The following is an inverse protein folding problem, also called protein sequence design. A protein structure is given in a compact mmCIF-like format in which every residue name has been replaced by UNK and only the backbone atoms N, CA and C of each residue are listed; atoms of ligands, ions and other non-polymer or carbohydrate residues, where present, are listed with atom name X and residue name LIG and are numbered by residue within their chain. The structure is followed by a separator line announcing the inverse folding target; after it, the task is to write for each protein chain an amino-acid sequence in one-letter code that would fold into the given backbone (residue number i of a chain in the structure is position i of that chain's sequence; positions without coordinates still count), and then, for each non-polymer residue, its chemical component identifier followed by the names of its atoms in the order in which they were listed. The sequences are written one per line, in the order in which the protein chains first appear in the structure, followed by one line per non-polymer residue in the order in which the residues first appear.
data_IF_143051827869
#
_entry.id   IF_143051827869
#
_cell.length_a   1.000
_cell.length_b   1.000
_cell.length_c   1.000
_cell.angle_alpha   90.00
_cell.angle_beta   90.00
_cell.angle_gamma   90.00
#
_symmetry.space_group_name_H-M   'P 1'
#
loop_
_entity.id
_entity.type
_entity.pdbx_description
1 polymer ?
#
# COMPACT_ATOMS: atom_id res chain seq x y z
N UNK A 1 17.74 28.73 46.79
CA UNK A 1 18.38 26.91 46.46
C UNK A 1 17.97 25.78 46.26
N UNK A 2 16.92 25.56 47.34
CA UNK A 2 15.56 24.56 47.37
C UNK A 2 14.78 24.34 45.51
N UNK A 3 14.10 26.10 45.58
CA UNK A 3 13.63 26.05 44.42
C UNK A 3 14.51 25.71 42.92
N UNK A 4 15.68 26.15 42.67
CA UNK A 4 16.48 26.01 41.83
C UNK A 4 16.88 24.14 41.84
N UNK A 5 17.03 23.08 43.17
CA UNK A 5 16.90 22.19 42.62
C UNK A 5 15.69 21.46 42.33
N UNK A 6 14.96 21.71 43.02
CA UNK A 6 13.39 21.48 42.43
C UNK A 6 13.04 21.30 40.80
N UNK A 7 13.24 22.86 40.43
CA UNK A 7 13.21 22.91 38.95
C UNK A 7 14.62 21.80 37.93
N UNK A 8 15.57 21.92 38.26
CA UNK A 8 16.54 20.67 37.73
C UNK A 8 15.71 19.17 37.71
N UNK A 9 15.46 18.84 38.83
CA UNK A 9 14.63 17.28 38.82
C UNK A 9 13.59 17.56 37.99
N UNK A 10 12.56 18.74 37.84
CA UNK A 10 11.26 18.60 36.84
C UNK A 10 12.08 18.74 35.49
N UNK A 11 13.38 19.55 35.46
CA UNK A 11 13.49 19.16 33.92
C UNK A 11 14.06 18.18 33.33
N UNK A 12 14.93 17.41 34.44
CA UNK A 12 15.35 15.75 33.83
C UNK A 12 15.01 15.01 34.11
N UNK A 13 13.16 15.17 34.62
CA UNK A 13 12.35 14.22 34.42
C UNK A 13 11.64 14.37 32.83
N UNK A 14 11.83 15.75 32.28
CA UNK A 14 10.86 16.13 31.18
C UNK A 14 11.94 15.57 30.06
N UNK A 15 13.22 15.55 30.15
CA UNK A 15 14.12 15.23 29.26
C UNK A 15 14.11 13.70 29.23
N UNK A 16 14.16 12.67 30.29
CA UNK A 16 13.96 11.47 29.97
C UNK A 16 12.67 11.19 29.63
N UNK A 17 11.83 11.87 29.23
CA UNK A 17 9.98 11.77 28.39
C UNK A 17 10.67 11.81 27.41
N UNK A 18 11.04 13.01 27.31
CA UNK A 18 11.53 13.27 25.40
C UNK A 18 12.28 12.09 24.89
N UNK A 19 13.50 11.89 25.22
CA UNK A 19 14.50 10.82 24.77
C UNK A 19 13.56 9.63 24.54
N UNK A 20 13.04 9.00 25.89
CA UNK A 20 12.15 7.51 25.51
C UNK A 20 10.98 7.72 24.85
N UNK A 21 10.54 8.79 24.85
CA UNK A 21 9.25 8.97 23.87
C UNK A 21 9.79 9.13 22.22
N UNK A 22 11.15 10.09 22.10
CA UNK A 22 11.34 10.02 20.96
C UNK A 22 12.20 8.83 20.10
N UNK A 23 12.66 7.91 21.09
CA UNK A 23 13.03 6.31 20.85
C UNK A 23 11.94 5.43 20.63
N UNK A 24 11.10 5.95 21.25
CA UNK A 24 9.54 4.70 21.00
C UNK A 24 9.18 5.03 19.75
N UNK A 25 9.20 6.72 19.40
CA UNK A 25 8.50 6.83 18.13
C UNK A 25 9.57 6.54 16.74
N UNK A 26 10.74 6.80 17.19
CA UNK A 26 11.64 6.52 16.22
C UNK A 26 11.84 4.85 15.67
N UNK A 27 11.47 4.21 16.55
CA UNK A 27 11.18 2.51 16.61
C UNK A 27 9.80 2.40 16.00
N UNK A 28 9.03 2.80 16.63
CA UNK A 28 7.58 2.47 15.42
C UNK A 28 7.52 3.34 14.04
N UNK A 29 8.46 4.19 13.44
CA UNK A 29 8.63 4.55 12.19
C UNK A 29 9.25 3.40 11.15
N UNK A 30 10.27 3.24 11.83
CA UNK A 30 11.23 1.55 11.07
C UNK A 30 10.23 0.48 11.46
N UNK A 31 9.29 -0.04 12.04
CA UNK A 31 8.45 -1.08 12.41
C UNK A 31 7.40 -0.92 10.97
N UNK A 32 7.02 0.47 10.84
CA UNK A 32 5.77 0.75 10.03
C UNK A 32 6.72 0.72 8.37
N UNK A 33 7.82 0.89 8.25
CA UNK A 33 8.58 0.78 6.86
C UNK A 33 9.00 -0.95 6.93
N UNK A 34 9.00 -1.90 7.95
CA UNK A 34 9.31 -3.24 7.92
C UNK A 34 7.84 -3.35 7.69
N UNK A 35 6.84 -3.54 8.19
CA UNK A 35 5.51 -3.84 8.00
C UNK A 35 5.30 -3.31 6.53
N UNK A 36 4.95 -2.54 6.25
CA UNK A 36 5.19 -2.08 4.40
C UNK A 36 5.90 -3.24 3.18
N UNK A 37 7.22 -3.24 3.72
CA UNK A 37 7.65 -3.94 3.01
C UNK A 37 7.51 -5.78 2.82
N UNK A 38 7.01 -5.92 4.50
CA UNK A 38 6.37 -7.69 4.54
C UNK A 38 4.91 -7.97 3.63
N UNK A 39 3.96 -6.44 3.97
CA UNK A 39 2.69 -6.62 3.33
C UNK A 39 2.95 -6.79 1.49
N UNK A 40 4.16 -5.73 0.91
CA UNK A 40 4.26 -5.75 -0.33
C UNK A 40 5.29 -7.38 -0.35
N UNK A 41 5.63 -7.75 0.12
CA UNK A 41 6.14 -9.24 -0.25
C UNK A 41 4.91 -10.16 -0.51
N UNK A 42 4.14 -10.65 0.54
CA UNK A 42 3.15 -11.11 0.86
C UNK A 42 2.29 -10.89 -0.48
N UNK A 43 2.31 -9.54 -0.72
CA UNK A 43 1.58 -9.18 -1.67
C UNK A 43 2.05 -10.09 -3.67
N UNK A 44 3.23 -9.87 -3.64
CA UNK A 44 4.36 -10.24 -4.92
C UNK A 44 3.89 -11.20 -4.76
N UNK A 45 4.00 -12.16 -4.17
CA UNK A 45 3.96 -13.94 -4.07
C UNK A 45 2.13 -13.94 -4.30
N UNK A 46 1.44 -13.21 -3.94
CA UNK A 46 -0.17 -13.53 -4.12
C UNK A 46 -0.23 -12.95 -5.86
N UNK A 47 0.66 -12.54 -6.46
CA UNK A 47 0.67 -11.65 -7.85
C UNK A 47 1.32 -12.99 -8.37
N UNK A 48 2.09 -13.80 -8.20
CA UNK A 48 2.55 -15.16 -8.51
C UNK A 48 1.35 -16.02 -8.50
N UNK A 49 0.69 -16.15 -7.91
CA UNK A 49 -0.73 -17.24 -7.73
C UNK A 49 -0.33 -18.03 -6.94
N UNK A 50 0.59 -17.94 -5.19
CA UNK A 50 1.07 -18.43 -4.09
C UNK A 50 -0.80 -18.05 -3.56
N UNK A 51 -1.21 -19.00 -2.73
CA UNK A 51 -1.79 -19.09 -1.87
C UNK A 51 -1.53 -19.84 -0.64
N UNK A 52 -0.53 -20.54 -0.50
CA UNK A 52 -0.23 -21.31 0.72
C UNK A 52 0.71 -20.03 1.78
N UNK A 53 0.03 -20.40 2.78
CA UNK A 53 -0.05 -19.11 3.93
C UNK A 53 0.86 -19.34 4.46
N UNK A 54 1.88 -20.61 4.45
CA UNK A 54 3.24 -20.88 4.91
C UNK A 54 4.35 -19.69 4.29
N UNK A 55 4.61 -20.31 2.64
CA UNK A 55 5.01 -19.89 2.17
C UNK A 55 4.84 -17.33 1.89
N UNK A 56 3.65 -17.36 1.86
CA UNK A 56 3.22 -16.01 2.29
C UNK A 56 3.81 -15.21 3.49
N UNK A 57 4.23 -16.33 4.74
CA UNK A 57 4.52 -16.17 5.91
C UNK A 57 5.93 -16.07 5.77
N UNK A 58 6.39 -16.92 5.04
CA UNK A 58 8.17 -16.70 4.92
C UNK A 58 8.41 -15.52 3.95
N UNK A 59 7.88 -15.00 2.58
CA UNK A 59 8.47 -14.18 2.28
C UNK A 59 8.05 -12.80 3.25
N UNK A 60 6.87 -12.66 4.25
CA UNK A 60 7.29 -11.36 4.75
C UNK A 60 7.88 -11.51 6.03
N UNK A 61 7.98 -12.34 6.65
CA UNK A 61 9.57 -12.58 7.47
C UNK A 61 10.77 -12.22 6.99
N UNK A 62 11.20 -12.41 5.39
CA UNK A 62 12.46 -12.35 4.98
C UNK A 62 12.38 -10.72 4.93
N UNK A 63 11.38 -9.76 4.16
CA UNK A 63 11.33 -8.85 4.08
C UNK A 63 11.45 -7.52 5.06
N UNK A 64 11.03 -8.07 6.19
CA UNK A 64 10.49 -7.60 7.18
C UNK A 64 12.31 -7.57 8.37
N UNK A 65 12.73 -8.68 7.47
CA UNK A 65 14.44 -9.13 8.45
C UNK A 65 15.17 -8.62 7.89
N UNK A 66 14.90 -7.63 6.39
CA UNK A 66 16.17 -7.23 5.74
C UNK A 66 15.54 -5.27 6.19
N UNK A 67 14.83 -5.07 7.15
CA UNK A 67 14.51 -4.22 7.94
C UNK A 67 15.00 -4.38 9.40
N UNK A 68 15.46 -5.04 9.64
CA UNK A 68 15.99 -5.41 10.99
C UNK A 68 14.89 -5.76 11.63
N UNK A 69 13.88 -6.76 11.31
CA UNK A 69 12.82 -6.97 12.38
C UNK A 69 12.26 -8.25 12.44
N UNK A 70 12.84 -9.38 12.52
CA UNK A 70 12.48 -11.15 12.63
C UNK A 70 11.70 -11.47 13.71
N UNK A 71 11.44 -12.61 13.86
CA UNK A 71 11.12 -13.52 14.76
C UNK A 71 11.34 -13.58 16.38
N UNK A 72 12.87 -13.15 16.00
CA UNK A 72 13.47 -12.92 17.19
C UNK A 72 13.71 -11.71 17.96
N UNK A 73 13.47 -11.00 17.38
CA UNK A 73 13.43 -9.46 18.31
C UNK A 73 12.01 -9.06 18.32
N UNK A 74 10.99 -9.37 17.35
CA UNK A 74 9.52 -8.45 17.44
C UNK A 74 8.90 -10.06 17.06
N UNK A 75 7.44 -9.44 17.17
CA UNK A 75 6.00 -10.44 16.84
C UNK A 75 5.39 -10.01 15.52
N UNK A 76 5.55 -11.01 14.62
CA UNK A 76 5.18 -10.33 12.86
C UNK A 76 4.16 -11.55 13.00
N UNK A 77 2.87 -11.09 12.26
CA UNK A 77 1.76 -11.31 11.76
C UNK A 77 1.48 -10.82 10.48
N UNK A 78 1.29 -12.46 9.55
CA UNK A 78 0.46 -11.70 8.31
C UNK A 78 -0.72 -12.34 8.37
N UNK A 79 -1.76 -11.58 8.02
CA UNK A 79 -3.24 -12.27 7.92
C UNK A 79 -3.59 -11.79 6.20
N UNK A 80 -3.61 -13.26 5.38
CA UNK A 80 -4.37 -13.05 3.89
C UNK A 80 -5.54 -14.01 4.23
N UNK A 81 -6.72 -13.22 3.92
CA UNK A 81 -6.86 -11.69 4.22
C UNK A 81 -7.18 -11.63 5.25
N UNK A 82 -7.01 -9.54 5.18
CA UNK A 82 -6.67 -8.71 6.20
C UNK A 82 -8.06 -9.02 7.39
N UNK A 83 -7.75 -9.10 8.49
CA UNK A 83 -8.13 -8.87 9.68
C UNK A 83 -9.54 -7.98 9.99
N UNK A 84 -8.96 -6.82 9.36
CA UNK A 84 -10.07 -5.71 9.92
C UNK A 84 -9.69 -4.27 8.56
N UNK A 85 -10.43 -3.60 8.51
CA UNK A 85 -10.38 -1.96 7.94
C UNK A 85 -11.24 -2.73 6.80
N UNK A 86 -11.22 -1.27 5.42
CA UNK A 86 -11.64 -1.15 4.39
C UNK A 86 -11.33 -2.38 3.52
N UNK A 87 -10.50 -3.10 3.51
CA UNK A 87 -10.31 -4.70 2.80
C UNK A 87 -10.05 -5.69 3.40
N UNK A 88 -10.65 -5.82 4.71
CA UNK A 88 -11.15 -6.92 5.41
C UNK A 88 -12.09 -8.01 4.40
N UNK A 89 -11.23 -9.39 4.77
CA UNK A 89 -12.09 -10.43 3.71
C UNK A 89 -11.96 -10.54 2.64
N UNK A 90 -10.52 -9.72 2.02
CA UNK A 90 -10.15 -9.59 0.34
C UNK A 90 -8.94 -10.23 0.75
N UNK A 91 -9.10 -11.67 -0.21
CA UNK A 91 -8.25 -12.31 -0.80
C UNK A 91 -6.84 -12.00 -1.43
N UNK A 92 -7.25 -10.58 -2.06
CA UNK A 92 -6.44 -9.82 -2.75
C UNK A 92 -5.34 -9.04 -1.90
N UNK A 93 -5.63 -8.87 -1.05
CA UNK A 93 -5.19 -8.43 0.29
C UNK A 93 -4.41 -8.75 1.30
N UNK A 94 -3.27 -8.58 1.90
CA UNK A 94 -2.69 -8.93 2.60
C UNK A 94 -2.01 -7.72 3.41
N UNK A 95 -2.18 -8.32 5.05
CA UNK A 95 -2.50 -7.40 6.18
C UNK A 95 -1.15 -7.94 7.12
N UNK A 96 0.14 -6.58 7.01
CA UNK A 96 1.32 -7.18 8.10
C UNK A 96 1.12 -6.68 9.36
N UNK A 97 1.27 -6.83 10.60
CA UNK A 97 1.45 -6.66 12.07
C UNK A 97 2.74 -7.08 12.46
N UNK A 98 3.58 -6.13 12.80
CA UNK A 98 4.53 -6.07 13.75
C UNK A 98 4.70 -5.55 15.24
N UNK A 99 4.59 -5.70 16.03
CA UNK A 99 4.44 -5.78 17.23
C UNK A 99 6.24 -5.52 17.71
N UNK A 100 6.72 -4.92 18.70
CA UNK A 100 8.36 -4.88 19.65
C UNK A 100 8.21 -4.19 20.67
N UNK A 101 8.72 -5.30 21.75
CA UNK A 101 8.72 -4.39 23.30
C UNK A 101 10.01 -3.67 23.15
N UNK A 102 10.08 -2.21 23.57
CA UNK A 102 10.94 -1.34 23.38
C UNK A 102 11.57 -0.88 24.82
N UNK A 103 12.22 -1.32 25.60
CA UNK A 103 12.50 -0.74 26.83
C UNK A 103 12.81 0.52 27.27
N UNK A 104 12.35 0.44 27.85
CA UNK A 104 12.54 2.75 28.29
C UNK A 104 13.71 2.71 29.08
N UNK A 105 14.51 3.92 29.17
CA UNK A 105 15.80 3.84 29.99
C UNK A 105 15.23 4.82 30.85
N UNK A 106 15.20 6.01 30.96
CA UNK A 106 14.66 7.37 31.88
C UNK A 106 13.45 7.16 32.66
N UNK A 107 12.18 6.59 31.70
CA UNK A 107 10.71 6.64 32.12
C UNK A 107 10.62 5.31 33.48
N UNK A 108 11.52 4.33 33.58
CA UNK A 108 11.87 3.41 33.93
C UNK A 108 11.86 3.72 35.91
N UNK A 109 12.36 5.44 35.49
CA UNK A 109 12.29 5.96 37.28
C UNK A 109 10.98 6.08 37.59
N UNK A 110 10.39 6.22 36.50
CA UNK A 110 9.03 6.50 36.90
C UNK A 110 7.84 5.29 36.92
N UNK A 111 8.58 4.18 37.20
CA UNK A 111 7.81 2.54 36.98
C UNK A 111 7.53 2.80 35.40
N UNK A 112 7.82 2.56 34.57
CA UNK A 112 7.60 2.58 33.41
C UNK A 112 8.67 1.48 32.54
N UNK A 113 9.00 0.45 32.20
CA UNK A 113 10.33 -0.38 32.19
C UNK A 113 10.00 -0.55 30.69
N UNK A 114 9.20 -0.70 29.86
CA UNK A 114 8.62 -0.74 28.67
C UNK A 114 7.88 -0.52 27.79
N UNK A 115 7.68 -0.08 26.70
CA UNK A 115 6.63 0.02 26.04
C UNK A 115 6.45 -0.88 24.21
N UNK A 116 5.52 -1.36 24.46
CA UNK A 116 4.94 -2.26 22.75
C UNK A 116 4.56 -1.13 21.78
N UNK A 117 5.51 -1.81 20.94
CA UNK A 117 4.75 -0.46 20.17
C UNK A 117 5.11 -1.59 18.85
N UNK A 118 3.32 -0.81 18.08
CA UNK A 118 3.22 -1.64 16.73
C UNK A 118 2.87 -0.81 15.48
N UNK A 119 3.18 -1.49 14.63
CA UNK A 119 3.27 -1.17 13.05
C UNK A 119 2.19 -2.18 12.00
N UNK A 120 1.23 -1.76 11.46
CA UNK A 120 0.30 -2.94 10.65
C UNK A 120 0.51 -1.59 8.77
N UNK A 121 0.43 -2.72 8.34
CA UNK A 121 0.50 -2.49 6.97
C UNK A 121 -0.16 -3.20 5.88
N UNK A 122 -1.42 -3.17 4.65
CA UNK A 122 -1.81 -3.80 4.20
C UNK A 122 -1.79 -3.28 2.82
N UNK A 123 -1.16 -4.30 2.26
CA UNK A 123 -1.20 -4.40 0.42
C UNK A 123 -2.10 -4.58 -0.15
N UNK A 124 -2.53 -4.40 -1.03
CA UNK A 124 -3.37 -5.62 -2.50
C UNK A 124 -2.68 -5.48 -3.72
N UNK A 125 -3.23 -6.46 -4.52
CA UNK A 125 -3.51 -6.66 -5.59
C UNK A 125 -4.56 -5.82 -6.18
N UNK A 126 -4.44 -4.17 -6.24
CA UNK A 126 -4.99 -3.46 -7.37
C UNK A 126 -4.73 -4.31 -8.81
N UNK A 127 -6.05 -4.90 -9.55
CA UNK A 127 -5.56 -5.23 -10.70
C UNK A 127 -5.19 -3.89 -11.47
N UNK A 128 -3.89 -4.06 -11.57
CA UNK A 128 -3.01 -3.27 -13.18
C UNK A 128 -4.25 -3.96 -14.19
N UNK A 129 -4.80 -2.90 -14.62
CA UNK A 129 -5.40 -2.61 -16.33
C UNK A 129 -4.04 -3.26 -16.79
N UNK A 130 -4.23 -4.60 -17.29
CA UNK A 130 -3.44 -4.80 -18.04
C UNK A 130 -3.69 -4.34 -19.48
N UNK A 131 -3.14 -3.53 -19.83
CA UNK A 131 -3.09 -2.84 -20.74
C UNK A 131 -2.24 -3.29 -21.95
N UNK A 132 -3.12 -3.94 -23.16
CA UNK A 132 -2.07 -4.77 -24.48
C UNK A 132 -2.74 -3.96 -25.41
N UNK A 133 -3.30 -2.98 -25.17
CA UNK A 133 -3.57 -1.78 -26.66
C UNK A 133 -3.23 -0.31 -25.97
N UNK A 134 -2.60 0.31 -26.55
CA UNK A 134 -2.05 1.76 -26.50
C UNK A 134 -2.20 2.48 -27.79
N UNK A 135 -2.78 3.44 -27.54
CA UNK A 135 -2.94 4.76 -28.79
C UNK A 135 -2.09 5.60 -28.08
N UNK A 136 -0.54 6.25 -28.21
CA UNK A 136 -0.10 6.92 -27.86
C UNK A 136 0.40 8.09 -28.66
N UNK A 137 -0.70 8.69 -29.50
CA UNK A 137 -0.34 10.37 -29.91
C UNK A 137 -0.35 11.36 -28.98
N UNK A 138 -0.18 11.85 -28.52
CA UNK A 138 -0.54 13.16 -27.50
C UNK A 138 -1.48 14.09 -27.69
N UNK A 139 -1.74 14.19 -28.96
CA UNK A 139 -2.69 15.53 -29.33
C UNK A 139 -3.73 15.42 -30.53
N UNK A 140 -3.61 13.56 -30.60
CA UNK A 140 -4.60 13.26 -31.75
C UNK A 140 -5.97 13.38 -31.37
N UNK A 141 -7.10 13.82 -32.55
CA UNK A 141 -8.30 13.71 -32.23
C UNK A 141 -8.59 12.03 -32.78
N UNK A 142 -9.15 11.31 -32.28
CA UNK A 142 -9.54 9.68 -32.18
C UNK A 142 -7.82 9.16 -32.17
N UNK A 143 -6.92 9.48 -31.66
CA UNK A 143 -5.80 8.36 -31.37
C UNK A 143 -6.31 7.06 -30.97
N UNK A 144 -7.67 6.67 -30.65
CA UNK A 144 -8.21 5.64 -30.74
C UNK A 144 -10.03 5.36 -31.02
N UNK A 145 -9.80 5.43 -32.05
CA UNK A 145 -11.24 5.15 -33.07
C UNK A 145 -11.48 3.72 -33.82
N UNK A 146 -13.28 3.88 -32.50
CA UNK A 146 -13.90 2.82 -33.41
C UNK A 146 -14.90 2.87 -34.53
N UNK A 147 -15.27 2.58 -35.55
CA UNK A 147 -16.02 3.31 -36.30
C UNK A 147 -16.83 2.40 -37.39
N UNK A 148 -17.69 2.63 -37.69
CA UNK A 148 -18.90 1.71 -38.06
C UNK A 148 -19.80 0.86 -36.85
N UNK A 149 -20.29 0.09 -37.31
CA UNK A 149 -20.74 -1.54 -36.55
C UNK A 149 -19.90 -2.36 -35.83
N UNK A 150 -18.73 -2.20 -35.61
CA UNK A 150 -18.05 -2.95 -34.90
C UNK A 150 -17.72 -2.92 -33.70
N UNK A 151 -17.72 -4.30 -32.93
CA UNK A 151 -17.81 -4.29 -31.93
C UNK A 151 -16.04 -4.38 -31.33
N UNK A 152 -15.63 -3.71 -30.64
CA UNK A 152 -13.84 -4.30 -30.54
C UNK A 152 -13.76 -4.45 -28.66
N UNK A 153 -13.33 -5.77 -28.82
CA UNK A 153 -13.38 -6.94 -27.83
C UNK A 153 -11.84 -7.21 -27.18
N UNK A 154 -11.26 -6.88 -26.06
CA UNK A 154 -10.03 -7.08 -25.62
C UNK A 154 -10.45 -7.62 -24.44
N UNK A 155 -9.61 -9.21 -23.84
CA UNK A 155 -9.34 -9.38 -22.75
C UNK A 155 -7.97 -8.88 -21.73
N UNK A 156 -8.41 -7.15 -21.65
CA UNK A 156 -6.90 -6.78 -21.70
C UNK A 156 -7.49 -4.97 -21.41
N UNK A 157 -6.93 -4.46 -20.64
CA UNK A 157 -7.42 -3.02 -21.22
C UNK A 157 -6.89 -1.73 -22.17
N UNK A 158 -7.29 -1.02 -22.76
CA UNK A 158 -6.83 -0.12 -23.87
C UNK A 158 -6.21 1.33 -22.83
N UNK A 159 -5.43 2.29 -23.30
CA UNK A 159 -4.84 3.23 -22.51
C UNK A 159 -4.64 4.05 -23.80
N UNK A 160 -5.48 5.15 -24.17
CA UNK A 160 -5.41 6.47 -24.74
C UNK A 160 -4.72 7.51 -24.55
N UNK A 161 -3.45 7.68 -24.62
CA UNK A 161 -2.55 9.08 -24.27
C UNK A 161 -2.42 10.12 -25.06
N UNK A 162 -3.56 10.45 -25.36
CA UNK A 162 -3.96 11.91 -26.16
C UNK A 162 -4.57 12.27 -24.87
N UNK A 163 -4.40 14.21 -25.30
CA UNK A 163 -4.65 15.24 -24.52
C UNK A 163 -6.00 16.10 -25.10
N UNK A 164 -6.44 15.38 -26.28
CA UNK A 164 -7.51 16.03 -27.41
C UNK A 164 -8.84 15.84 -26.30
N UNK A 165 -10.32 16.80 -26.46
CA UNK A 165 -11.41 16.69 -26.06
C UNK A 165 -11.82 15.68 -26.10
N UNK A 166 -11.54 14.53 -27.92
CA UNK A 166 -12.11 13.40 -28.60
C UNK A 166 -11.15 12.73 -29.19
N UNK A 167 -9.79 12.30 -28.03
CA UNK A 167 -9.09 11.50 -27.63
C UNK A 167 -9.67 10.14 -27.90
N UNK A 168 -10.86 9.56 -28.24
CA UNK A 168 -11.47 8.24 -27.97
C UNK A 168 -12.28 8.32 -28.74
N UNK A 169 -12.64 8.19 -30.07
CA UNK A 169 -13.80 8.30 -30.74
C UNK A 169 -14.46 6.93 -31.15
N UNK A 170 -15.89 6.30 -30.38
CA UNK A 170 -16.67 5.66 -31.18
C UNK A 170 -17.61 5.98 -32.13
N UNK A 171 -17.81 5.83 -33.14
CA UNK A 171 -18.14 6.34 -34.71
C UNK A 171 -19.16 5.37 -34.78
N UNK A 172 -20.26 5.87 -35.29
CA UNK A 172 -21.52 4.90 -35.67
C UNK A 172 -22.02 4.58 -34.43
N UNK A 173 -23.82 3.88 -34.71
CA UNK A 173 -24.84 3.54 -33.67
C UNK A 173 -24.57 2.34 -32.79
N UNK A 174 -23.21 1.28 -33.12
CA UNK A 174 -23.12 0.45 -32.36
C UNK A 174 -21.37 0.54 -32.27
N UNK A 175 -20.60 1.68 -32.49
CA UNK A 175 -19.09 1.15 -32.35
C UNK A 175 -18.53 1.17 -30.68
N UNK A 176 -18.99 0.09 -30.20
CA UNK A 176 -18.76 -0.58 -28.96
C UNK A 176 -17.35 -1.13 -28.56
N UNK A 177 -16.70 -0.63 -27.50
CA UNK A 177 -15.25 -0.84 -26.98
C UNK A 177 -15.23 -1.49 -25.81
N UNK A 178 -15.37 -2.95 -25.69
CA UNK A 178 -15.29 -3.95 -24.57
C UNK A 178 -14.31 -4.41 -24.37
N UNK A 179 -13.26 -4.16 -23.26
CA UNK A 179 -12.40 -4.12 -22.33
C UNK A 179 -12.39 -4.34 -21.03
N UNK A 180 -11.32 -4.72 -20.39
CA UNK A 180 -11.37 -4.92 -18.71
C UNK A 180 -11.38 -3.51 -18.24
N UNK A 181 -10.47 -2.84 -18.92
CA UNK A 181 -10.44 -0.93 -18.46
C UNK A 181 -10.15 -0.17 -19.62
N UNK A 182 -10.78 0.92 -19.53
CA UNK A 182 -10.09 2.12 -20.47
C UNK A 182 -9.91 3.25 -19.65
N UNK A 183 -8.67 3.79 -19.97
CA UNK A 183 -7.62 4.63 -19.50
C UNK A 183 -7.69 5.98 -20.53
N UNK A 184 -8.42 7.12 -20.70
CA UNK A 184 -7.69 8.00 -21.71
C UNK A 184 -7.93 9.29 -20.75
N UNK A 185 -6.40 9.96 -21.21
CA UNK A 185 -6.01 11.35 -20.80
C UNK A 185 -6.84 12.62 -21.14
N UNK A 186 -7.01 12.41 -22.33
CA UNK A 186 -8.25 13.82 -22.65
C UNK A 186 -9.84 12.76 -22.47
N UNK A 187 -10.74 13.80 -23.45
CA UNK A 187 -11.93 13.33 -23.95
C UNK A 187 -12.27 12.20 -24.24
N UNK A 188 -13.66 11.88 -24.21
CA UNK A 188 -14.04 10.69 -24.85
C UNK A 188 -15.60 11.24 -26.19
N UNK A 189 -15.67 10.80 -27.32
CA UNK A 189 -17.14 10.77 -27.98
C UNK A 189 -17.30 9.32 -28.50
N UNK A 190 -18.31 9.03 -27.57
CA UNK A 190 -18.48 7.76 -28.15
C UNK A 190 -19.99 7.43 -27.91
N UNK A 191 -20.77 6.90 -28.95
CA UNK A 191 -22.01 6.84 -29.20
C UNK A 191 -22.44 5.16 -29.18
N UNK A 192 -22.32 4.56 -27.42
CA UNK A 192 -22.79 3.31 -27.38
C UNK A 192 -24.04 3.29 -26.70
N UNK A 193 -24.71 2.46 -27.37
CA UNK A 193 -26.46 2.58 -26.81
C UNK A 193 -26.62 1.53 -25.76
N UNK A 194 -26.84 1.66 -24.42
CA UNK A 194 -26.85 0.73 -23.25
C UNK A 194 -27.76 -0.41 -23.80
#
# INVERSE_FOLDING_TARGET
MVFLAVATVAMLGFLGLVLDGGRIYFEQRRLQAAADAGAFAAVQELRRGVIDQDYLRASTVTDTGLNGYDDSNSTIVLNNPPAAGSYAANNQFAEVTINRIVPTTFMRIMGVESSTVGARSVAGLIPDPFFCIYALDPLRDGAFTNNGNAEFVASCGAMVNSSSDAAFRGLGTNACTNTTYIGITGGDDIDCND
#
